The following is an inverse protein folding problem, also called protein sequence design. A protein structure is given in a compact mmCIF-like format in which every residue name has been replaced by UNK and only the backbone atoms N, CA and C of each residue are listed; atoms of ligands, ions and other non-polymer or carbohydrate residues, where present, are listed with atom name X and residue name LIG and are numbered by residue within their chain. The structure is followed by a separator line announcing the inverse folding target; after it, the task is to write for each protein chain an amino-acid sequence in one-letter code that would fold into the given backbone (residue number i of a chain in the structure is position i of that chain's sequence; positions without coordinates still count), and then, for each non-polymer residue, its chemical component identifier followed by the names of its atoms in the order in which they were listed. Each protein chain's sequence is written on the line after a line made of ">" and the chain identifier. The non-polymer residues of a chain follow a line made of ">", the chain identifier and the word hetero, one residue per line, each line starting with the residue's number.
data_IF_080250425036
#
_entry.id   IF_080250425036
#
_cell.length_a   1.000
_cell.length_b   1.000
_cell.length_c   1.000
_cell.angle_alpha   90.00
_cell.angle_beta   90.00
_cell.angle_gamma   90.00
#
_symmetry.space_group_name_H-M   'P 1'
#
loop_
_entity.id
_entity.type
_entity.pdbx_description
1 polymer ?
#
# COMPACT_ATOMS: atom_id res chain seq x y z
N UNK A 1 -16.95 5.94 6.47
CA UNK A 1 -17.14 5.16 5.87
C UNK A 1 -18.33 4.12 5.73
N UNK A 2 -19.70 3.91 5.02
CA UNK A 2 -20.74 2.94 5.76
C UNK A 2 -20.22 1.56 5.68
N UNK A 3 -20.44 0.60 6.14
CA UNK A 3 -20.37 -0.41 5.98
C UNK A 3 -20.51 -1.21 4.34
N UNK A 4 -19.40 -1.70 4.21
CA UNK A 4 -19.94 -2.57 2.64
C UNK A 4 -21.52 -3.01 2.57
N UNK A 5 -21.70 -4.36 3.44
CA UNK A 5 -22.91 -4.40 3.75
C UNK A 5 -23.97 -3.74 3.42
N UNK A 6 -23.98 -2.65 3.68
CA UNK A 6 -25.18 -1.43 4.05
C UNK A 6 -25.26 -1.14 2.58
N UNK A 7 -24.06 -0.96 1.74
CA UNK A 7 -24.11 -0.51 0.10
C UNK A 7 -24.64 -1.55 -0.55
N UNK A 8 -24.59 -2.68 -0.19
CA UNK A 8 -25.04 -3.66 -1.24
C UNK A 8 -26.20 -3.81 -1.18
N UNK A 9 -26.50 -3.93 0.40
CA UNK A 9 -28.63 -4.00 0.97
C UNK A 9 -28.66 -2.97 -0.29
N UNK A 10 -28.52 -1.31 -0.03
CA UNK A 10 -29.15 -0.74 -0.76
C UNK A 10 -29.33 -0.46 -2.26
N UNK A 11 -28.12 -1.29 -2.93
CA UNK A 11 -27.88 -1.69 -4.06
C UNK A 11 -29.15 -2.95 -4.56
N UNK A 12 -29.17 -3.47 -3.81
CA UNK A 12 -29.98 -4.87 -3.90
C UNK A 12 -31.48 -4.14 -3.29
N UNK A 13 -31.87 -3.23 -3.03
CA UNK A 13 -33.60 -2.48 -2.36
C UNK A 13 -33.45 -1.05 -3.47
N UNK A 14 -32.39 -0.77 -4.07
CA UNK A 14 -32.42 0.26 -5.32
C UNK A 14 -33.13 -0.61 -6.39
N UNK A 15 -32.73 -2.15 -6.95
CA UNK A 15 -32.90 -2.95 -7.86
C UNK A 15 -34.13 -3.61 -7.81
N UNK A 16 -34.62 -3.80 -6.60
CA UNK A 16 -35.76 -4.14 -6.69
C UNK A 16 -37.10 -3.71 -6.68
N UNK A 17 -36.85 -2.37 -6.76
CA UNK A 17 -37.71 -1.38 -6.61
C UNK A 17 -37.72 -0.62 -8.38
N UNK A 18 -36.48 -0.42 -8.79
CA UNK A 18 -36.32 -0.47 -10.03
C UNK A 18 -36.59 -1.33 -11.09
N UNK A 19 -36.70 -2.72 -10.82
CA UNK A 19 -36.50 -3.96 -11.63
C UNK A 19 -37.86 -3.92 -12.45
N UNK A 20 -38.83 -3.63 -12.70
CA UNK A 20 -39.68 -3.49 -13.78
C UNK A 20 -39.65 -2.66 -14.74
N UNK A 21 -38.81 -1.11 -14.28
CA UNK A 21 -38.53 0.05 -15.20
C UNK A 21 -37.45 -0.65 -16.05
N UNK A 22 -36.44 -1.16 -15.44
CA UNK A 22 -34.78 -1.11 -16.25
C UNK A 22 -35.18 -2.24 -16.77
N UNK A 23 -36.42 -4.13 -16.23
CA UNK A 23 -36.94 -4.64 -17.11
C UNK A 23 -37.43 -4.28 -18.64
N UNK A 24 -38.48 -3.61 -18.76
CA UNK A 24 -38.81 -2.65 -19.63
C UNK A 24 -37.53 -2.26 -20.58
N UNK A 25 -37.21 -1.50 -20.14
CA UNK A 25 -36.02 -0.43 -20.87
C UNK A 25 -34.94 -1.29 -21.48
N UNK A 26 -34.82 -2.40 -21.07
CA UNK A 26 -33.71 -3.29 -21.98
C UNK A 26 -34.10 -4.93 -22.72
N UNK A 27 -35.87 -4.55 -22.27
CA UNK A 27 -36.75 -5.62 -23.63
C UNK A 27 -37.07 -4.54 -24.70
N UNK A 28 -37.00 -3.46 -24.40
CA UNK A 28 -37.16 -2.29 -25.42
C UNK A 28 -35.64 -2.28 -26.70
N UNK A 29 -35.04 -2.31 -25.66
CA UNK A 29 -33.48 -2.36 -26.28
C UNK A 29 -32.23 -3.41 -26.84
N UNK A 30 -33.14 -4.51 -26.01
CA UNK A 30 -32.37 -6.09 -26.46
C UNK A 30 -33.33 -7.13 -26.91
N UNK A 31 -34.49 -6.66 -26.94
CA UNK A 31 -35.57 -7.41 -27.19
C UNK A 31 -35.90 -8.07 -26.09
N UNK A 32 -37.40 -9.05 -26.33
CA UNK A 32 -38.11 -9.55 -24.97
C UNK A 32 -37.36 -10.98 -25.08
N UNK A 33 -36.98 -11.90 -23.90
CA UNK A 33 -36.63 -12.59 -23.91
C UNK A 33 -37.62 -13.47 -24.10
N UNK A 34 -37.01 -14.65 -24.65
CA UNK A 34 -37.96 -16.17 -25.42
C UNK A 34 -38.30 -16.51 -23.52
N UNK A 35 -39.41 -16.55 -23.17
CA UNK A 35 -39.51 -17.75 -21.90
C UNK A 35 -39.03 -18.80 -22.39
N UNK A 36 -38.12 -19.68 -21.76
CA UNK A 36 -37.72 -20.31 -21.36
C UNK A 36 -38.62 -21.82 -21.35
N UNK A 37 -38.59 -23.06 -22.33
CA UNK A 37 -39.38 -23.79 -22.30
C UNK A 37 -39.22 -24.73 -20.91
N UNK A 38 -40.43 -25.35 -20.61
CA UNK A 38 -40.74 -25.83 -19.45
C UNK A 38 -39.44 -27.23 -18.67
N UNK A 39 -38.41 -27.39 -19.41
CA UNK A 39 -38.49 -28.86 -19.19
C UNK A 39 -36.57 -28.58 -18.23
N UNK A 40 -36.66 -27.26 -18.05
CA UNK A 40 -35.36 -27.90 -16.94
C UNK A 40 -36.26 -26.92 -15.30
N UNK A 41 -35.81 -27.84 -14.93
CA UNK A 41 -36.70 -27.73 -13.40
C UNK A 41 -36.01 -26.53 -12.55
N UNK A 42 -37.03 -25.66 -12.57
CA UNK A 42 -36.38 -24.63 -11.50
C UNK A 42 -35.90 -25.46 -10.48
N UNK A 43 -34.27 -25.17 -10.25
CA UNK A 43 -33.61 -25.39 -9.13
C UNK A 43 -34.73 -24.45 -7.80
N UNK A 44 -34.82 -25.25 -7.24
CA UNK A 44 -35.73 -24.49 -6.16
C UNK A 44 -35.22 -23.49 -5.10
N UNK A 45 -35.53 -22.79 -5.06
CA UNK A 45 -35.16 -21.60 -4.34
C UNK A 45 -34.65 -22.68 -3.10
N UNK A 46 -33.51 -22.15 -2.08
CA UNK A 46 -33.07 -23.53 -1.04
C UNK A 46 -34.26 -22.93 -0.33
N UNK A 47 -34.93 -23.96 1.04
CA UNK A 47 -35.53 -23.11 1.63
C UNK A 47 -34.94 -22.95 2.57
N UNK A 48 -33.52 -23.47 3.23
CA UNK A 48 -32.62 -22.77 4.20
C UNK A 48 -32.07 -21.53 3.33
N UNK A 49 -32.37 -20.44 3.39
CA UNK A 49 -31.88 -19.20 3.50
C UNK A 49 -31.07 -19.31 4.93
N UNK A 50 -29.97 -19.67 4.97
CA UNK A 50 -28.77 -19.56 6.05
C UNK A 50 -28.83 -18.45 6.84
N UNK A 51 -29.66 -18.33 7.91
CA UNK A 51 -29.99 -17.14 8.75
C UNK A 51 -28.78 -16.44 9.51
N UNK A 52 -27.50 -16.54 8.64
CA UNK A 52 -26.37 -16.42 8.95
C UNK A 52 -25.85 -14.71 9.14
N UNK A 53 -27.51 -14.16 8.51
CA UNK A 53 -27.10 -12.99 8.05
C UNK A 53 -27.48 -11.94 9.43
N UNK A 54 -26.59 -11.92 10.18
CA UNK A 54 -26.85 -10.72 11.64
C UNK A 54 -27.47 -9.48 10.72
N UNK A 55 -28.66 -9.13 11.63
CA UNK A 55 -28.97 -7.41 11.55
C UNK A 55 -27.41 -6.72 11.74
N UNK A 56 -27.34 -5.76 10.71
CA UNK A 56 -26.31 -5.24 11.08
C UNK A 56 -26.27 -3.94 12.41
N UNK A 57 -25.92 -4.10 13.19
CA UNK A 57 -25.81 -2.97 14.65
C UNK A 57 -25.10 -2.07 14.70
N UNK A 58 -25.89 -0.63 13.80
CA UNK A 58 -25.33 0.69 13.48
C UNK A 58 -23.94 1.10 15.06
N UNK A 59 -24.03 0.39 16.09
CA UNK A 59 -23.15 0.61 17.22
C UNK A 59 -21.73 0.05 17.01
N UNK A 60 -21.47 -0.89 16.73
CA UNK A 60 -20.37 -1.74 16.29
C UNK A 60 -19.33 -1.28 15.21
N UNK A 61 -18.94 -0.45 16.11
CA UNK A 61 -17.77 0.08 15.57
C UNK A 61 -16.65 -0.90 15.27
N UNK A 62 -15.93 -1.07 14.19
CA UNK A 62 -14.79 -1.89 13.98
C UNK A 62 -13.38 -1.90 15.21
N UNK A 63 -14.16 -2.47 16.19
CA UNK A 63 -12.91 -2.27 17.29
C UNK A 63 -12.28 -3.81 16.71
N UNK A 64 -10.63 -3.15 16.21
CA UNK A 64 -10.22 -4.26 16.26
C UNK A 64 -9.74 -4.95 17.70
N UNK A 65 -9.26 -6.27 17.27
CA UNK A 65 -9.08 -7.30 18.72
C UNK A 65 -8.11 -6.57 20.11
N UNK A 66 -7.55 -5.35 20.08
CA UNK A 66 -7.29 -4.72 21.19
C UNK A 66 -7.86 -3.63 21.96
N UNK A 67 -9.18 -3.31 21.70
CA UNK A 67 -10.17 -2.31 22.30
C UNK A 67 -9.61 -1.00 21.87
N UNK A 68 -8.57 -0.89 20.70
CA UNK A 68 -8.14 0.64 20.18
C UNK A 68 -8.91 1.24 18.79
N UNK A 69 -9.40 2.23 19.29
CA UNK A 69 -10.21 3.16 18.15
C UNK A 69 -9.14 3.31 17.24
N UNK A 70 -9.64 2.84 15.82
CA UNK A 70 -8.53 4.05 14.76
C UNK A 70 -8.26 5.47 14.98
N UNK A 71 -9.34 5.71 15.53
CA UNK A 71 -9.05 7.43 16.47
C UNK A 71 -8.01 7.81 16.63
N UNK A 72 -8.08 6.73 17.80
CA UNK A 72 -6.66 6.90 18.83
C UNK A 72 -5.00 6.68 18.37
N UNK A 73 -5.36 5.54 17.50
CA UNK A 73 -4.02 5.20 16.59
C UNK A 73 -3.62 6.38 15.44
N UNK A 74 -4.52 7.12 15.04
CA UNK A 74 -4.46 8.35 14.38
C UNK A 74 -3.61 9.23 15.19
N UNK A 75 -4.53 9.59 16.53
CA UNK A 75 -3.85 10.64 17.28
C UNK A 75 -2.82 10.12 17.80
N UNK A 76 -2.30 9.29 18.14
CA UNK A 76 -0.75 8.75 18.36
C UNK A 76 0.29 8.78 17.44
N UNK A 77 -0.06 8.57 15.96
CA UNK A 77 0.85 8.49 15.00
C UNK A 77 0.92 9.35 14.60
N UNK A 78 -0.25 10.45 14.66
CA UNK A 78 -0.02 12.52 14.45
C UNK A 78 0.94 12.96 15.88
N UNK A 79 0.80 12.54 16.73
CA UNK A 79 1.98 13.52 17.81
C UNK A 79 2.96 12.09 17.74
N UNK A 80 3.34 10.92 17.51
CA UNK A 80 4.90 10.80 17.30
C UNK A 80 5.24 11.53 15.61
N UNK A 81 4.79 11.81 14.89
CA UNK A 81 4.68 12.42 13.77
C UNK A 81 5.55 13.84 13.91
N UNK A 82 4.77 14.41 15.09
CA UNK A 82 5.25 15.69 15.55
C UNK A 82 6.82 16.12 15.86
N UNK A 83 6.33 14.79 16.54
CA UNK A 83 8.04 14.96 17.33
C UNK A 83 9.40 14.83 16.50
N UNK A 84 8.66 13.72 15.50
CA UNK A 84 9.64 13.24 14.53
C UNK A 84 10.07 14.25 13.65
N UNK A 85 9.09 15.72 13.27
CA UNK A 85 9.31 16.44 12.18
C UNK A 85 10.95 17.04 12.14
N UNK A 86 11.63 17.36 13.16
CA UNK A 86 12.38 17.78 13.41
C UNK A 86 14.18 16.93 14.01
N UNK A 87 13.99 15.61 13.39
CA UNK A 87 14.72 15.18 14.02
C UNK A 87 16.41 15.08 13.58
N UNK A 88 16.15 15.41 12.18
CA UNK A 88 17.50 15.57 11.30
C UNK A 88 18.31 16.96 11.82
N UNK A 89 17.46 17.70 11.70
CA UNK A 89 18.11 19.72 12.00
C UNK A 89 18.24 19.69 13.79
N UNK A 90 17.80 18.73 14.21
CA UNK A 90 17.67 18.53 16.12
C UNK A 90 19.02 17.84 16.68
N UNK A 91 19.35 16.42 15.72
CA UNK A 91 20.69 15.69 16.00
C UNK A 91 22.36 16.60 16.08
N UNK A 92 22.56 17.69 16.28
CA UNK A 92 23.77 18.25 16.56
C UNK A 92 23.27 18.39 18.02
N UNK A 93 22.15 19.36 18.09
CA UNK A 93 21.58 19.83 19.75
C UNK A 93 21.84 18.52 20.15
N UNK A 94 21.36 17.39 20.11
CA UNK A 94 20.43 16.47 21.13
C UNK A 94 22.14 15.74 21.57
N UNK A 95 23.17 15.48 20.45
CA UNK A 95 23.98 15.00 20.25
C UNK A 95 25.03 15.86 21.94
N UNK A 96 24.93 17.16 21.29
CA UNK A 96 26.02 18.10 22.19
C UNK A 96 25.02 18.40 23.68
N UNK A 97 23.72 18.48 23.31
CA UNK A 97 23.07 18.23 25.16
C UNK A 97 23.34 17.86 25.70
N UNK A 98 24.14 16.35 25.69
CA UNK A 98 25.03 15.61 26.60
C UNK A 98 26.10 16.72 27.29
N UNK A 99 25.65 16.32 29.13
CA UNK A 99 26.93 16.87 29.87
C UNK A 99 28.21 16.28 29.62
N UNK A 100 28.64 15.10 28.94
CA UNK A 100 29.22 14.49 28.56
C UNK A 100 30.06 14.99 27.65
N UNK A 101 29.78 15.45 26.91
CA UNK A 101 30.18 16.42 25.51
C UNK A 101 30.36 17.92 25.31
N UNK A 102 29.26 18.84 26.11
CA UNK A 102 29.48 20.21 26.91
C UNK A 102 30.01 20.51 27.88
N UNK A 103 30.06 21.52 28.44
CA UNK A 103 30.72 22.50 29.44
C UNK A 103 29.13 22.66 29.77
N UNK A 104 27.86 21.99 29.42
CA UNK A 104 26.91 22.71 29.92
C UNK A 104 26.75 24.28 29.18
N UNK A 105 25.44 24.77 29.74
CA UNK A 105 24.59 25.70 29.31
C UNK A 105 25.15 27.47 30.04
N UNK A 106 25.48 26.78 31.21
CA UNK A 106 26.25 27.73 32.45
C UNK A 106 27.59 28.44 32.33
N UNK A 107 28.44 27.47 31.35
CA UNK A 107 29.43 28.18 31.61
C UNK A 107 30.31 28.41 30.35
N UNK A 108 29.52 29.20 29.26
CA UNK A 108 29.57 29.68 27.88
C UNK A 108 30.92 30.56 27.73
N UNK A 109 31.54 31.33 29.18
CA UNK A 109 32.74 32.08 29.22
C UNK A 109 34.08 31.38 29.43
N UNK A 110 33.50 30.08 30.12
CA UNK A 110 34.99 29.43 30.17
C UNK A 110 35.00 28.03 29.77
N UNK A 111 34.40 27.81 28.19
CA UNK A 111 34.47 26.39 27.83
C UNK A 111 35.89 26.27 26.54
N UNK A 112 35.98 25.20 26.50
CA UNK A 112 36.69 24.93 25.67
C UNK A 112 36.80 25.16 24.20
N UNK A 113 37.39 26.32 23.22
CA UNK A 113 36.76 26.24 22.66
C UNK A 113 37.44 25.93 20.38
N UNK A 114 38.43 24.95 20.98
CA UNK A 114 38.90 24.19 20.40
C UNK A 114 40.58 24.85 20.49
N UNK A 115 40.92 25.88 21.17
CA UNK A 115 42.46 25.95 21.38
C UNK A 115 42.92 27.00 22.87
N UNK A 116 41.91 27.36 23.23
CA UNK A 116 41.68 27.60 24.94
C UNK A 116 40.51 27.54 25.65
N UNK A 117 40.74 28.15 27.00
CA UNK A 117 39.40 28.18 27.93
C UNK A 117 38.80 29.60 27.70
N UNK A 118 37.89 29.67 26.90
CA UNK A 118 37.17 30.94 26.65
C UNK A 118 36.40 31.00 25.76
N UNK A 119 35.22 31.76 25.53
CA UNK A 119 33.71 32.03 24.91
C UNK A 119 34.51 31.43 23.37
N UNK A 120 33.59 30.87 22.42
CA UNK A 120 32.91 30.43 20.83
C UNK A 120 32.91 31.66 20.71
N UNK A 121 33.61 31.93 19.25
CA UNK A 121 33.11 33.55 18.66
C UNK A 121 32.34 33.15 17.66
N UNK A 122 32.53 32.27 16.54
CA UNK A 122 32.05 31.64 14.95
C UNK A 122 30.67 31.51 15.53
N UNK A 123 30.00 32.02 14.36
CA UNK A 123 28.00 31.98 14.90
C UNK A 123 27.87 30.07 14.36
N UNK A 124 26.75 29.06 14.59
CA UNK A 124 26.47 28.53 14.49
C UNK A 124 26.15 28.25 12.90
N UNK A 125 26.32 27.30 12.09
CA UNK A 125 26.38 27.34 10.63
C UNK A 125 24.67 26.55 10.54
N UNK A 126 23.79 27.07 9.12
CA UNK A 126 22.69 26.71 9.29
C UNK A 126 22.94 25.59 8.23
N UNK A 127 21.19 24.77 9.19
CA UNK A 127 20.96 23.03 8.82
C UNK A 127 21.66 22.51 7.33
N UNK A 128 21.98 21.59 6.55
CA UNK A 128 22.24 21.43 5.61
C UNK A 128 23.35 21.35 4.51
N UNK A 129 23.97 20.37 3.58
CA UNK A 129 25.02 20.79 3.04
C UNK A 129 25.96 22.04 2.64
N UNK A 130 24.99 22.58 1.99
CA UNK A 130 25.10 23.90 1.24
C UNK A 130 25.84 25.01 2.20
N UNK A 131 25.49 24.96 3.44
CA UNK A 131 25.44 26.34 4.21
C UNK A 131 26.53 25.76 5.44
N UNK A 132 27.33 24.54 4.80
CA UNK A 132 28.72 24.47 5.41
C UNK A 132 30.11 24.28 4.15
N UNK A 133 29.71 25.37 3.33
CA UNK A 133 30.49 25.53 2.71
C UNK A 133 31.79 26.60 3.58
N UNK A 134 31.26 27.30 4.72
CA UNK A 134 32.23 28.60 5.57
C UNK A 134 32.26 27.66 6.68
N UNK A 135 32.09 26.56 6.95
CA UNK A 135 32.15 26.60 8.54
C UNK A 135 33.43 26.17 8.87
N UNK A 136 33.63 26.82 9.60
CA UNK A 136 34.99 27.47 10.26
C UNK A 136 35.86 26.06 11.00
N UNK A 137 35.05 25.25 11.33
CA UNK A 137 35.96 23.79 12.16
C UNK A 137 36.27 22.62 11.19
N UNK A 138 35.24 22.92 9.95
CA UNK A 138 35.16 21.38 8.93
C UNK A 138 34.94 22.06 7.91
N UNK A 139 36.34 21.47 6.67
CA UNK A 139 36.57 21.92 5.41
C UNK A 139 35.29 20.40 5.14
N UNK A 140 34.22 20.98 4.02
CA UNK A 140 33.35 20.20 4.01
C UNK A 140 33.05 20.24 1.96
N UNK A 141 33.51 19.40 1.17
CA UNK A 141 33.29 18.97 -0.42
C UNK A 141 31.59 19.49 -0.20
N UNK A 142 30.88 20.58 -0.64
CA UNK A 142 29.74 20.61 -1.03
C UNK A 142 28.79 20.02 -2.43
N UNK A 143 29.85 19.29 -3.47
CA UNK A 143 29.82 19.61 -4.76
C UNK A 143 29.63 17.71 -4.82
N UNK A 144 30.29 17.31 -4.10
CA UNK A 144 29.90 15.63 -3.48
C UNK A 144 29.11 15.02 -2.25
N UNK A 145 27.83 15.24 -2.67
CA UNK A 145 26.40 14.78 -1.75
C UNK A 145 26.52 13.38 -1.45
N UNK A 146 26.41 12.60 -0.56
CA UNK A 146 26.03 11.28 -0.48
C UNK A 146 25.22 10.78 -1.05
N UNK A 147 25.29 9.64 -1.76
CA UNK A 147 24.52 9.07 -3.10
C UNK A 147 23.17 8.48 -2.30
N UNK A 148 23.72 7.60 -1.01
CA UNK A 148 22.54 6.60 -0.21
C UNK A 148 21.48 7.99 0.26
N UNK A 149 22.30 8.73 0.92
CA UNK A 149 20.90 10.09 1.08
C UNK A 149 20.36 10.71 0.22
N UNK A 150 20.95 10.84 -1.08
CA UNK A 150 20.06 11.26 -1.94
C UNK A 150 18.87 10.22 -2.32
N UNK A 151 18.89 9.33 -2.08
CA UNK A 151 18.33 8.45 -2.54
C UNK A 151 17.12 8.05 -1.57
N UNK A 152 17.18 8.13 -0.59
CA UNK A 152 16.47 8.30 0.39
C UNK A 152 15.46 9.81 0.71
N UNK A 153 16.07 10.64 0.14
CA UNK A 153 15.27 11.96 0.06
C UNK A 153 14.56 11.69 -1.58
N UNK A 154 14.97 11.17 -2.48
CA UNK A 154 14.10 10.92 -3.59
C UNK A 154 12.52 9.87 -3.40
N UNK A 155 12.96 8.96 -2.02
CA UNK A 155 12.00 7.93 -1.40
C UNK A 155 10.50 8.60 -1.10
N UNK A 156 11.57 9.36 -0.11
CA UNK A 156 10.37 10.57 0.39
C UNK A 156 9.68 11.70 0.08
N UNK A 157 9.97 11.91 -1.22
CA UNK A 157 9.48 12.68 -2.22
C UNK A 157 8.63 12.25 -2.54
N UNK A 158 8.95 10.53 -3.49
CA UNK A 158 8.07 9.51 -4.30
C UNK A 158 6.80 9.55 -2.88
N UNK A 159 7.11 9.22 -1.89
CA UNK A 159 5.87 8.77 -0.78
C UNK A 159 5.36 10.02 -0.31
N UNK A 160 5.76 11.27 -0.23
CA UNK A 160 4.99 12.32 -0.12
C UNK A 160 4.29 12.73 -1.35
N UNK A 161 4.22 12.55 -2.77
CA UNK A 161 3.47 12.59 -3.83
C UNK A 161 2.04 11.39 -3.68
N UNK A 162 2.61 10.58 -3.10
CA UNK A 162 1.48 9.53 -2.96
C UNK A 162 0.48 9.63 -2.07
N UNK A 163 0.84 10.14 -1.34
CA UNK A 163 -0.11 10.69 0.44
C UNK A 163 -0.48 12.14 -0.09
N UNK A 164 -0.29 13.00 -1.13
CA UNK A 164 -0.63 14.06 -1.31
C UNK A 164 -1.59 13.82 -2.16
N UNK A 165 -1.46 12.51 -3.62
CA UNK A 165 -2.88 11.85 -4.52
C UNK A 165 -4.07 11.21 -3.46
N UNK A 166 -3.26 10.49 -2.38
CA UNK A 166 -4.38 10.16 -1.80
C UNK A 166 -5.43 11.14 -1.15
N UNK A 167 -4.55 11.83 -0.31
CA UNK A 167 -5.77 13.56 0.46
C UNK A 167 -6.29 14.04 -0.89
N UNK A 168 -6.12 13.81 -2.04
CA UNK A 168 -6.84 14.63 -2.86
C UNK A 168 -8.28 13.34 -4.09
N UNK A 169 -7.82 11.85 -3.16
CA UNK A 169 -8.49 11.30 -3.78
C UNK A 169 -8.54 10.98 -4.65
N UNK A 170 -7.16 11.32 -5.80
CA UNK A 170 -6.44 10.44 -6.98
C UNK A 170 -5.54 9.33 -6.88
N UNK A 171 -5.82 8.56 -7.85
CA UNK A 171 -5.30 7.10 -7.33
C UNK A 171 -3.96 7.49 -7.32
N UNK A 172 -3.55 6.42 -6.20
CA UNK A 172 -1.70 6.07 -5.56
C UNK A 172 -0.94 5.15 -6.44
N UNK A 173 -1.82 4.33 -6.83
CA UNK A 173 -0.86 2.91 -7.46
C UNK A 173 -1.71 2.59 -8.73
N UNK A 174 -1.49 3.44 -10.05
CA UNK A 174 -2.01 3.30 -10.88
C UNK A 174 -1.64 1.73 -11.49
N UNK A 175 -2.02 0.97 -11.97
CA UNK A 175 -1.82 0.06 -12.63
C UNK A 175 -0.50 0.13 -14.23
N UNK A 176 -0.79 0.87 -14.12
CA UNK A 176 0.37 1.48 -15.35
C UNK A 176 1.98 1.52 -14.97
N UNK A 177 2.55 2.00 -13.44
CA UNK A 177 3.51 2.10 -12.86
C UNK A 177 4.13 0.90 -12.77
N UNK A 178 4.03 -0.09 -13.95
CA UNK A 178 5.26 -0.97 -13.57
C UNK A 178 6.61 -0.89 -14.32
N UNK A 179 6.95 -0.10 -14.65
CA UNK A 179 7.94 0.49 -15.58
C UNK A 179 9.12 1.45 -15.00
N UNK A 180 9.63 1.22 -13.61
CA UNK A 180 10.40 2.25 -13.53
C UNK A 180 11.77 1.13 -14.01
N UNK A 181 11.63 0.23 -15.06
CA UNK A 181 12.85 -0.23 -15.99
C UNK A 181 12.27 -0.71 -17.00
N UNK A 182 11.99 0.55 -17.79
CA UNK A 182 12.33 -0.35 -19.15
C UNK A 182 12.50 1.27 -20.35
N UNK A 183 14.00 1.48 -20.54
CA UNK A 183 14.04 2.29 -21.69
C UNK A 183 14.39 1.41 -22.99
N UNK A 184 13.24 1.00 -23.28
CA UNK A 184 14.23 0.92 -25.00
C UNK A 184 12.94 1.22 -26.13
N UNK A 185 13.16 1.86 -27.06
CA UNK A 185 12.12 2.67 -28.06
C UNK A 185 11.86 1.94 -28.73
N UNK A 186 10.35 2.10 -29.33
CA UNK A 186 9.69 1.53 -30.72
C UNK A 186 10.23 1.82 -32.33
N UNK A 187 10.70 1.24 -33.08
CA UNK A 187 10.18 1.49 -34.35
C UNK A 187 10.56 0.39 -35.10
N UNK A 188 9.97 -0.51 -35.49
CA UNK A 188 9.14 -1.18 -37.16
C UNK A 188 8.10 -0.83 -37.79
N UNK A 189 8.39 0.01 -38.42
CA UNK A 189 7.36 0.71 -39.96
C UNK A 189 6.95 -0.49 -40.95
N UNK A 190 5.98 -1.11 -40.65
CA UNK A 190 5.28 -2.32 -41.55
C UNK A 190 5.34 -1.00 -43.25
N UNK A 191 5.96 -1.18 -44.24
CA UNK A 191 5.79 -1.08 -45.79
C UNK A 191 5.07 -1.68 -46.20
N UNK A 192 4.12 -1.44 -47.23
CA UNK A 192 3.82 -2.27 -48.38
C UNK A 192 2.31 -2.80 -47.97
N UNK A 193 1.47 -2.50 -48.32
CA UNK A 193 0.02 -3.09 -49.24
C UNK A 193 -0.82 -3.98 -48.60
N UNK A 194 -2.16 -3.69 -48.73
CA UNK A 194 -3.19 -4.30 -48.92
C UNK A 194 -3.83 -4.85 -47.46
N UNK A 195 -4.53 -4.22 -46.58
CA UNK A 195 -5.24 -5.68 -45.69
C UNK A 195 -7.03 -4.85 -46.00
N UNK A 196 -7.79 -5.23 -46.53
CA UNK A 196 -9.48 -4.91 -46.81
C UNK A 196 -10.03 -4.58 -45.03
N UNK A 197 -10.45 -3.77 -45.08
CA UNK A 197 -11.40 -3.32 -44.00
C UNK A 197 -12.90 -4.25 -44.65
N UNK A 198 -12.68 -5.69 -43.73
CA UNK A 198 -13.89 -6.45 -43.52
C UNK A 198 -13.85 -6.82 -41.85
N UNK A 199 -15.35 -6.04 -41.70
CA UNK A 199 -15.85 -6.02 -40.14
C UNK A 199 -16.56 -7.19 -40.15
N UNK A 200 -16.63 -8.49 -40.20
CA UNK A 200 -17.25 -9.45 -39.32
C UNK A 200 -17.71 -9.73 -38.50
N UNK A 201 -19.24 -9.69 -38.72
CA UNK A 201 -20.32 -9.77 -36.80
C UNK A 201 -19.93 -11.23 -36.54
N UNK A 202 -19.26 -11.36 -36.07
CA UNK A 202 -19.61 -12.88 -35.31
C UNK A 202 -20.43 -12.28 -34.39
N UNK A 203 -21.18 -13.02 -34.43
CA UNK A 203 -22.59 -13.54 -33.43
C UNK A 203 -22.28 -14.88 -32.81
N UNK A 204 -22.04 -14.80 -31.44
CA UNK A 204 -21.18 -15.46 -30.38
C UNK A 204 -22.83 -16.55 -30.16
N UNK A 205 -22.76 -17.31 -30.89
CA UNK A 205 -23.89 -18.51 -30.69
C UNK A 205 -23.10 -19.17 -29.57
N UNK A 206 -23.80 -19.62 -28.76
CA UNK A 206 -22.72 -20.35 -27.10
C UNK A 206 -23.20 -21.37 -27.75
N UNK A 207 -22.16 -22.34 -26.93
CA UNK A 207 -21.38 -23.42 -27.80
C UNK A 207 -22.96 -24.67 -26.45
N UNK A 208 -23.06 -25.46 -27.59
CA UNK A 208 -23.84 -26.99 -26.95
C UNK A 208 -22.95 -27.58 -25.88
N UNK A 209 -23.22 -27.07 -24.17
CA UNK A 209 -23.03 -28.01 -23.01
C UNK A 209 -23.32 -29.77 -23.69
N UNK A 210 -22.31 -30.37 -23.85
CA UNK A 210 -22.70 -31.74 -23.65
C UNK A 210 -22.52 -32.41 -22.15
N UNK A 211 -23.69 -32.88 -21.76
CA UNK A 211 -24.01 -33.18 -20.23
C UNK A 211 -22.41 -34.46 -19.90
N UNK A 212 -21.84 -34.90 -20.58
CA UNK A 212 -20.76 -35.94 -20.26
C UNK A 212 -19.38 -35.69 -20.19
N UNK A 213 -18.95 -35.02 -19.14
CA UNK A 213 -17.09 -34.87 -18.78
C UNK A 213 -17.60 -35.22 -17.41
N UNK A 214 -17.37 -36.19 -16.58
CA UNK A 214 -16.49 -36.93 -15.73
C UNK A 214 -15.26 -36.26 -15.18
N UNK A 215 -15.90 -35.53 -13.80
CA UNK A 215 -14.62 -35.02 -12.92
C UNK A 215 -13.42 -36.28 -13.29
N UNK A 216 -12.18 -35.76 -13.19
CA UNK A 216 -11.25 -36.26 -13.74
C UNK A 216 -10.35 -35.49 -12.20
N UNK A 217 -9.95 -35.95 -10.98
CA UNK A 217 -9.40 -35.89 -9.90
C UNK A 217 -7.42 -36.20 -10.51
N UNK A 218 -7.35 -34.88 -10.73
CA UNK A 218 -5.81 -34.79 -10.63
C UNK A 218 -5.13 -35.10 -9.11
N UNK A 219 -4.58 -35.93 -8.31
CA UNK A 219 -4.02 -36.20 -7.18
C UNK A 219 -2.38 -35.22 -7.74
N UNK A 220 -2.44 -34.26 -6.93
CA UNK A 220 -0.73 -33.88 -7.31
C UNK A 220 -0.44 -33.97 -5.67
N UNK A 221 1.06 -34.81 -5.90
CA UNK A 221 1.85 -35.16 -4.52
C UNK A 221 2.40 -33.71 -4.06
N UNK A 222 1.94 -33.72 -2.72
CA UNK A 222 2.84 -32.46 -1.89
C UNK A 222 3.93 -33.13 -1.39
N UNK A 223 5.37 -33.02 -2.08
CA UNK A 223 6.44 -33.32 -1.32
C UNK A 223 6.43 -33.13 0.46
N UNK A 224 6.55 -33.60 0.91
CA UNK A 224 7.23 -33.59 2.39
C UNK A 224 8.33 -32.98 2.94
N UNK A 225 8.70 -32.27 2.78
CA UNK A 225 10.07 -30.93 3.22
C UNK A 225 9.28 -30.12 4.43
N UNK A 226 8.64 -30.46 4.78
CA UNK A 226 8.12 -28.92 6.42
C UNK A 226 8.45 -29.82 7.38
N UNK A 227 8.83 -31.00 8.07
CA UNK A 227 9.21 -31.26 9.35
C UNK A 227 10.70 -31.94 9.28
N UNK A 228 11.10 -32.16 8.97
CA UNK A 228 12.57 -31.82 8.53
C UNK A 228 13.58 -30.67 9.05
N UNK A 229 12.80 -29.79 8.34
CA UNK A 229 13.85 -28.21 8.31
C UNK A 229 13.05 -28.11 9.88
N UNK A 230 12.33 -28.08 10.84
CA UNK A 230 11.80 -27.86 11.83
C UNK A 230 12.50 -28.33 12.79
N UNK A 231 13.23 -29.75 12.61
CA UNK A 231 13.22 -30.71 13.63
C UNK A 231 15.40 -30.29 13.56
N UNK A 232 16.01 -29.76 12.88
CA UNK A 232 17.06 -28.98 12.94
C UNK A 232 17.16 -28.09 13.69
N UNK A 233 16.37 -26.96 13.80
CA UNK A 233 16.18 -25.60 13.89
C UNK A 233 16.45 -25.90 15.29
N UNK A 234 15.01 -26.33 16.20
CA UNK A 234 15.10 -27.21 17.63
C UNK A 234 16.62 -27.88 17.79
N UNK A 235 16.80 -28.48 17.03
CA UNK A 235 18.50 -29.47 18.11
C UNK A 235 19.56 -27.79 17.81
N UNK A 236 19.95 -26.70 16.99
CA UNK A 236 20.37 -25.94 17.06
C UNK A 236 20.31 -25.32 18.42
N UNK A 237 18.97 -24.61 18.80
CA UNK A 237 18.61 -23.85 19.90
C UNK A 237 19.05 -24.75 20.80
N UNK A 238 18.60 -26.28 20.92
CA UNK A 238 18.93 -26.66 22.36
C UNK A 238 20.39 -26.93 22.41
N UNK A 239 21.42 -26.71 21.69
CA UNK A 239 22.83 -26.66 21.57
C UNK A 239 22.97 -25.05 21.67
N UNK A 240 22.59 -24.57 21.52
CA UNK A 240 22.95 -23.09 22.04
C UNK A 240 22.95 -22.78 23.57
N UNK A 241 21.87 -23.53 24.08
CA UNK A 241 21.11 -23.21 24.92
C UNK A 241 22.11 -24.12 26.25
N UNK A 242 22.97 -25.27 25.88
CA UNK A 242 23.91 -25.88 26.57
C UNK A 242 25.34 -25.27 26.60
N UNK A 243 25.46 -24.47 25.77
CA UNK A 243 27.01 -23.56 25.42
C UNK A 243 27.24 -22.45 26.35
N UNK A 244 26.20 -22.22 27.10
CA UNK A 244 25.96 -20.57 27.72
C UNK A 244 25.77 -20.95 29.52
#
# INVERSE_FOLDING_TARGET
>A
MDPIDVKISEAIMNMQENSMQVSAKVFQGCGQPKPAPALRSARSAPENFNTRFRPYNPEERPTTAAGTSLDRLVTDIKEKLKLSKKVWSALPYTICKDEGVTAGTSNEEECWNGHSKARYLPEIMNDGLTNQINNPEVEVDITRPDTFIRQQIMALRVMTNKLKNAYNGNDVNFQDTSDESSGSGSGSGCMDDVCPTEFEFVTTEAPAVDPDRREEESSGTQGSYSLLSWSLVCMALALQRLHR
#
